data_IF_247029755177
#
_entry.id   IF_247029755177
#
_cell.length_a   1.000
_cell.length_b   1.000
_cell.length_c   1.000
_cell.angle_alpha   90.00
_cell.angle_beta   90.00
_cell.angle_gamma   90.00
#
_symmetry.space_group_name_H-M   'P 1'
#
loop_
_entity.id
_entity.type
_entity.pdbx_description
1 polymer ?
#
# COMPACT_ATOMS: atom_id res chain seq x y z
N UNK A 1 -31.49 25.40 18.11
CA UNK A 1 -31.85 25.59 16.51
C UNK A 1 -30.33 26.06 15.64
N UNK A 2 -30.26 24.93 15.22
CA UNK A 2 -28.54 25.12 14.13
C UNK A 2 -28.69 24.71 13.24
N UNK A 3 -28.75 25.54 12.34
CA UNK A 3 -29.27 25.07 10.80
C UNK A 3 -27.98 24.00 10.24
N UNK A 4 -28.55 22.61 9.81
CA UNK A 4 -28.00 21.33 9.26
C UNK A 4 -27.40 21.75 7.60
N UNK A 5 -26.24 22.45 7.69
CA UNK A 5 -25.67 22.68 6.11
C UNK A 5 -25.60 21.11 5.57
N UNK A 6 -26.61 20.66 4.89
CA UNK A 6 -26.21 20.25 4.05
C UNK A 6 -25.86 20.14 2.91
N UNK A 7 -24.28 19.76 3.13
CA UNK A 7 -23.38 19.79 2.13
C UNK A 7 -23.51 18.45 1.16
N UNK A 8 -24.42 18.84 -0.11
CA UNK A 8 -24.77 17.73 -0.53
C UNK A 8 -23.13 17.09 -1.64
N UNK A 9 -22.90 16.19 -0.58
CA UNK A 9 -21.51 15.17 -1.22
C UNK A 9 -22.08 14.70 -2.43
N UNK A 10 -21.62 14.83 -3.98
CA UNK A 10 -21.85 14.72 -4.84
C UNK A 10 -20.95 13.36 -4.83
N UNK A 11 -21.35 12.07 -4.98
CA UNK A 11 -20.81 10.96 -4.79
C UNK A 11 -19.58 10.72 -6.50
N UNK A 12 -18.40 10.99 -5.64
CA UNK A 12 -17.45 10.37 -6.38
C UNK A 12 -17.06 8.94 -5.70
N UNK A 13 -18.82 8.17 -5.48
CA UNK A 13 -17.73 7.15 -5.10
C UNK A 13 -18.96 5.62 -5.55
N UNK A 14 -18.63 5.73 -6.62
CA UNK A 14 -19.16 5.33 -7.81
C UNK A 14 -17.93 4.74 -8.92
N UNK A 15 -16.50 4.80 -8.82
CA UNK A 15 -15.47 5.05 -9.86
C UNK A 15 -14.89 3.83 -9.29
N UNK A 16 -14.81 2.95 -10.00
CA UNK A 16 -14.56 1.65 -10.40
C UNK A 16 -15.48 0.08 -9.95
N UNK A 17 -17.00 0.62 -9.99
CA UNK A 17 -17.48 -1.13 -10.15
C UNK A 17 -17.47 -1.76 -11.63
N UNK A 18 -16.42 -2.73 -11.10
CA UNK A 18 -16.35 -3.16 -12.48
C UNK A 18 -17.75 -4.12 -13.39
N UNK A 19 -17.62 -4.15 -14.19
CA UNK A 19 -18.81 -4.46 -15.16
C UNK A 19 -19.88 -5.56 -14.98
N UNK A 20 -20.87 -5.65 -14.35
CA UNK A 20 -22.02 -6.75 -14.58
C UNK A 20 -23.65 -5.90 -15.42
N UNK A 21 -23.55 -6.87 -16.16
CA UNK A 21 -24.33 -5.92 -17.61
C UNK A 21 -24.14 -5.21 -18.28
N UNK A 22 -24.26 -5.49 -19.48
CA UNK A 22 -23.67 -4.48 -20.59
C UNK A 22 -24.47 -3.58 -21.17
N UNK A 23 -24.39 -2.19 -19.94
CA UNK A 23 -23.78 -1.06 -20.19
C UNK A 23 -22.58 -0.27 -20.33
N UNK A 24 -22.11 0.03 -21.38
CA UNK A 24 -21.15 0.64 -21.78
C UNK A 24 -20.69 2.26 -20.91
N UNK A 25 -20.63 1.99 -19.99
CA UNK A 25 -19.84 3.36 -18.99
C UNK A 25 -18.69 3.75 -20.03
N UNK A 26 -18.61 5.07 -19.92
CA UNK A 26 -17.15 6.25 -20.56
C UNK A 26 -16.27 4.98 -19.47
N UNK A 27 -15.36 4.28 -20.42
CA UNK A 27 -14.42 3.78 -19.18
C UNK A 27 -13.19 5.38 -18.89
N UNK A 28 -13.30 5.43 -17.79
CA UNK A 28 -12.55 6.58 -17.37
C UNK A 28 -10.74 5.92 -17.77
N UNK A 29 -10.20 6.54 -19.17
CA UNK A 29 -8.80 6.05 -19.26
C UNK A 29 -7.98 6.34 -18.02
N UNK A 30 -8.15 7.01 -17.11
CA UNK A 30 -7.24 7.88 -16.69
C UNK A 30 -7.97 8.75 -15.58
N UNK A 31 -7.18 8.93 -14.16
CA UNK A 31 -7.59 9.51 -13.11
C UNK A 31 -6.98 10.76 -13.10
N UNK A 32 -7.38 12.29 -12.93
CA UNK A 32 -6.54 13.45 -12.89
C UNK A 32 -5.47 13.29 -11.99
N UNK A 33 -4.44 13.70 -11.93
CA UNK A 33 -3.30 13.75 -11.26
C UNK A 33 -3.67 14.67 -9.66
N UNK A 34 -3.34 14.27 -8.73
CA UNK A 34 -3.72 14.94 -7.26
C UNK A 34 -5.17 14.83 -7.15
N UNK A 35 -6.00 13.73 -7.85
CA UNK A 35 -7.79 13.91 -6.95
C UNK A 35 -7.45 13.31 -5.73
N UNK A 36 -8.27 14.01 -5.06
CA UNK A 36 -8.48 13.55 -3.89
C UNK A 36 -9.58 12.72 -3.61
N UNK A 37 -9.10 11.86 -2.57
CA UNK A 37 -10.11 10.54 -2.47
C UNK A 37 -10.72 10.64 -0.53
N UNK A 38 -11.56 11.30 -1.02
CA UNK A 38 -12.58 10.67 0.70
C UNK A 38 -11.89 9.97 1.67
N UNK A 39 -11.44 9.99 3.03
CA UNK A 39 -11.38 9.11 4.14
C UNK A 39 -11.90 9.64 5.59
N UNK A 40 -11.58 9.13 6.30
CA UNK A 40 -12.45 9.44 8.17
C UNK A 40 -11.98 10.59 8.63
N UNK A 41 -10.71 10.91 7.95
CA UNK A 41 -9.82 12.26 8.62
C UNK A 41 -9.60 13.39 7.26
N UNK A 42 -10.61 13.67 6.11
CA UNK A 42 -10.48 14.28 5.23
C UNK A 42 -10.37 13.79 4.39
N UNK A 43 -9.24 14.12 3.11
CA UNK A 43 -9.38 13.35 1.98
C UNK A 43 -7.44 12.94 1.80
N UNK A 44 -7.12 12.02 1.07
CA UNK A 44 -5.56 11.74 0.44
C UNK A 44 -5.64 11.72 -1.12
N UNK A 45 -4.52 12.28 -1.79
CA UNK A 45 -4.44 12.27 -2.64
C UNK A 45 -2.97 11.60 -3.31
N UNK A 46 -2.74 11.00 -4.48
CA UNK A 46 -1.90 10.67 -5.51
C UNK A 46 -1.45 11.20 -6.25
N UNK A 47 -0.32 11.86 -6.03
CA UNK A 47 0.49 12.18 -7.41
C UNK A 47 1.52 11.74 -7.97
N UNK A 48 1.42 11.67 -9.61
CA UNK A 48 2.61 11.16 -10.27
C UNK A 48 3.04 11.58 -10.95
N UNK A 49 4.64 11.61 -11.01
CA UNK A 49 5.07 12.51 -11.86
C UNK A 49 5.79 12.37 -13.55
N UNK A 50 4.35 11.63 -13.58
CA UNK A 50 4.15 10.92 -15.12
C UNK A 50 2.62 11.73 -15.81
N UNK A 51 1.77 12.75 -14.72
CA UNK A 51 1.00 13.11 -15.38
C UNK A 51 -0.34 12.84 -14.97
N UNK A 52 -1.40 12.27 -15.38
CA UNK A 52 -2.71 11.15 -14.93
C UNK A 52 -2.26 10.07 -14.33
N UNK A 53 -2.75 9.45 -13.59
CA UNK A 53 -2.86 7.77 -13.67
C UNK A 53 -3.78 7.45 -14.20
N UNK A 54 -2.79 6.37 -15.38
CA UNK A 54 -2.98 5.61 -16.59
C UNK A 54 -4.10 4.74 -16.22
N UNK A 55 -4.82 4.51 -16.28
CA UNK A 55 -5.82 3.11 -16.21
C UNK A 55 -5.77 1.93 -17.11
N UNK A 56 -5.12 2.56 -18.46
CA UNK A 56 -4.34 1.21 -19.07
C UNK A 56 -3.54 0.84 -19.31
N UNK A 57 -2.20 1.57 -18.07
CA UNK A 57 -0.73 1.09 -17.80
C UNK A 57 -1.59 -0.24 -17.52
N UNK A 58 -0.30 -1.18 -17.81
CA UNK A 58 -0.72 -3.09 -18.01
C UNK A 58 -0.46 -3.31 -15.91
N UNK A 59 -0.04 -2.21 -14.71
CA UNK A 59 -0.53 -2.51 -13.43
C UNK A 59 -1.79 -2.86 -13.93
N UNK A 60 -2.91 -2.59 -14.15
CA UNK A 60 -4.48 -2.27 -14.25
C UNK A 60 -4.95 -3.61 -15.35
N UNK A 61 -4.25 -4.53 -15.51
CA UNK A 61 -4.86 -5.42 -16.81
C UNK A 61 -4.28 -6.90 -15.91
N UNK A 62 -5.53 -7.38 -16.06
CA UNK A 62 -5.63 -8.98 -16.13
C UNK A 62 -4.45 -9.47 -17.13
N UNK A 63 -3.21 -9.80 -16.23
CA UNK A 63 -1.80 -10.51 -17.27
C UNK A 63 -2.27 -12.23 -16.42
N UNK A 64 -2.69 -12.40 -15.40
CA UNK A 64 -2.99 -13.73 -14.78
C UNK A 64 -4.30 -14.44 -15.63
N UNK A 65 -4.88 -15.58 -14.77
CA UNK A 65 -5.65 -16.54 -15.55
C UNK A 65 -7.07 -16.02 -14.57
N UNK A 66 -7.03 -15.45 -13.35
CA UNK A 66 -8.49 -15.67 -12.61
C UNK A 66 -8.87 -14.08 -12.51
N UNK A 67 -8.61 -13.42 -13.58
CA UNK A 67 -9.18 -12.00 -13.57
C UNK A 67 -8.93 -11.08 -12.71
N UNK A 68 -7.58 -10.80 -12.02
CA UNK A 68 -7.22 -9.80 -11.13
C UNK A 68 -6.24 -9.71 -11.93
N UNK A 69 -5.77 -8.11 -11.77
CA UNK A 69 -4.73 -7.21 -11.82
C UNK A 69 -3.93 -6.39 -10.47
N UNK A 70 -3.12 -6.27 -10.60
CA UNK A 70 -2.36 -5.72 -9.57
C UNK A 70 -3.33 -4.38 -8.90
N UNK A 71 -4.23 -3.00 -9.94
CA UNK A 71 -5.14 -2.17 -9.92
C UNK A 71 -6.58 -3.16 -8.55
N UNK A 72 -6.89 -4.14 -8.69
CA UNK A 72 -7.68 -5.08 -8.11
C UNK A 72 -7.09 -4.80 -6.48
N UNK A 73 -5.92 -4.92 -6.37
CA UNK A 73 -5.68 -4.79 -4.59
C UNK A 73 -4.98 -3.46 -4.44
N UNK A 74 -4.85 -2.37 -5.39
CA UNK A 74 -3.92 -1.43 -5.12
C UNK A 74 -5.22 -0.39 -5.97
N UNK A 75 -5.79 0.04 -5.07
CA UNK A 75 -6.97 1.00 -5.85
C UNK A 75 -6.31 2.69 -5.53
N UNK A 76 -6.44 3.58 -6.20
CA UNK A 76 -6.34 4.40 -6.52
C UNK A 76 -6.79 5.61 -4.81
N UNK A 77 -8.31 5.15 -5.18
CA UNK A 77 -9.05 5.38 -3.58
C UNK A 77 -8.79 5.31 -2.43
N UNK A 78 -8.21 4.01 -2.53
CA UNK A 78 -7.59 3.62 -0.93
C UNK A 78 -6.19 3.95 -0.82
N UNK A 79 -5.35 4.75 -1.68
CA UNK A 79 -3.92 5.32 -0.88
C UNK A 79 -2.87 4.22 -1.87
N UNK A 80 -3.43 3.57 -3.30
CA UNK A 80 -2.99 2.41 -3.81
C UNK A 80 -2.69 1.31 -2.98
N UNK A 81 -3.52 0.82 -2.14
CA UNK A 81 -3.79 -0.32 -1.51
C UNK A 81 -5.16 -1.10 -1.20
N UNK A 82 -5.24 -1.45 0.02
CA UNK A 82 -6.43 -2.11 0.29
C UNK A 82 -7.27 -1.47 1.42
N UNK A 83 -8.87 -0.71 1.24
CA UNK A 83 -9.12 -0.35 2.12
C UNK A 83 -10.13 -1.51 2.58
N UNK A 84 -10.58 -1.87 3.72
CA UNK A 84 -11.68 -2.43 4.03
C UNK A 84 -13.32 -2.16 3.42
N UNK A 85 -13.46 -1.14 3.91
CA UNK A 85 -14.81 -0.89 3.60
C UNK A 85 -15.20 -0.41 1.76
N UNK A 86 -13.95 0.13 0.92
CA UNK A 86 -13.80 -0.40 -0.01
C UNK A 86 -14.50 -1.82 -0.61
N UNK A 87 -13.80 -2.76 -0.38
CA UNK A 87 -13.59 -3.96 -0.20
C UNK A 87 -15.46 -4.78 -0.36
N UNK A 88 -16.03 -4.19 1.39
CA UNK A 88 -17.27 -4.19 1.76
C UNK A 88 -18.35 -3.72 0.76
N UNK A 89 -18.09 -2.35 0.23
CA UNK A 89 -18.78 -1.93 -0.75
C UNK A 89 -18.72 -3.15 -2.47
N UNK A 90 -17.79 -3.26 -2.23
CA UNK A 90 -17.75 -4.43 -3.87
C UNK A 90 -18.08 -5.39 -3.61
N UNK A 91 -18.22 -6.23 -2.67
CA UNK A 91 -18.88 -7.11 -2.32
C UNK A 91 -20.32 -7.09 -2.15
N UNK A 92 -20.45 -5.81 -1.73
CA UNK A 92 -22.46 -5.45 -1.48
C UNK A 92 -23.04 -5.28 -3.14
N UNK A 93 -22.12 -4.83 -3.95
CA UNK A 93 -22.16 -4.09 -5.48
C UNK A 93 -22.34 -5.58 -6.42
N UNK A 94 -21.47 -6.64 -5.89
CA UNK A 94 -20.91 -7.83 -6.81
C UNK A 94 -21.20 -8.89 -6.00
N UNK A 95 -22.29 -9.01 -5.33
CA UNK A 95 -22.36 -10.19 -4.51
C UNK A 95 -21.31 -11.32 -4.15
N UNK A 96 -20.15 -10.91 -3.95
CA UNK A 96 -18.88 -10.96 -3.74
C UNK A 96 -18.34 -11.50 -5.21
N UNK A 97 -18.54 -10.87 -6.08
CA UNK A 97 -18.08 -11.77 -7.47
C UNK A 97 -17.09 -10.82 -8.17
N UNK A 98 -16.93 -9.81 -8.14
CA UNK A 98 -15.65 -8.72 -8.20
C UNK A 98 -14.20 -9.36 -8.16
N UNK A 99 -13.25 -9.70 -9.08
CA UNK A 99 -11.75 -9.84 -9.09
C UNK A 99 -11.05 -10.51 -7.89
N UNK A 100 -11.69 -9.13 -7.09
CA UNK A 100 -10.85 -9.30 -5.75
C UNK A 100 -11.02 -10.30 -4.57
N UNK A 101 -12.66 -11.19 -5.14
CA UNK A 101 -12.53 -11.97 -4.30
C UNK A 101 -12.63 -13.48 -4.87
N UNK A 102 -11.15 -14.21 -4.59
CA UNK A 102 -10.68 -15.32 -5.49
C UNK A 102 -10.83 -16.29 -4.25
N UNK A 103 -10.25 -17.66 -4.44
CA UNK A 103 -10.25 -18.69 -3.49
C UNK A 103 -8.69 -18.80 -3.24
N UNK A 104 -7.65 -18.08 -3.91
CA UNK A 104 -6.35 -18.57 -3.81
C UNK A 104 -5.67 -18.07 -2.90
N UNK A 105 -6.88 -16.77 -2.41
CA UNK A 105 -5.97 -16.07 -1.32
C UNK A 105 -6.77 -14.72 -0.40
N UNK A 106 -7.98 -14.11 -1.13
CA UNK A 106 -8.84 -13.75 -1.13
C UNK A 106 -9.94 -14.73 -0.38
N UNK A 107 -9.86 -15.23 -0.08
CA UNK A 107 -10.82 -16.01 1.33
C UNK A 107 -9.63 -16.34 2.09
N UNK A 108 -11.10 -16.74 3.75
CA UNK A 108 -9.78 -16.97 4.47
C UNK A 108 -9.55 -18.55 4.51
N UNK A 109 -9.30 -19.58 3.74
CA UNK A 109 -8.95 -20.58 3.22
C UNK A 109 -9.04 -21.02 2.08
N UNK A 110 -8.29 -21.64 1.38
CA UNK A 110 -8.44 -22.22 0.11
C UNK A 110 -9.50 -23.08 -0.32
N UNK A 111 -9.94 -23.97 0.95
CA UNK A 111 -10.62 -25.41 0.70
C UNK A 111 -11.67 -25.25 1.64
N UNK A 112 -12.64 -26.51 1.41
CA UNK A 112 -13.83 -26.46 2.78
C UNK A 112 -14.72 -25.36 2.91
N UNK A 113 -14.53 -24.05 2.03
CA UNK A 113 -15.34 -22.97 2.25
C UNK A 113 -16.07 -23.39 0.85
N UNK A 114 -17.95 -22.20 1.15
CA UNK A 114 -18.98 -21.93 0.33
C UNK A 114 -18.26 -21.12 -0.80
N UNK A 115 -18.12 -21.09 -1.77
CA UNK A 115 -18.56 -19.86 -2.61
C UNK A 115 -19.73 -19.71 -3.51
N UNK A 116 -20.86 -20.81 -3.44
CA UNK A 116 -21.71 -21.20 -4.60
C UNK A 116 -22.33 -19.85 -4.34
N UNK A 117 -22.84 -19.89 -3.10
CA UNK A 117 -24.05 -18.54 -2.48
C UNK A 117 -23.44 -17.09 -1.84
N UNK A 118 -24.04 -16.16 -2.36
CA UNK A 118 -23.67 -14.91 -1.92
C UNK A 118 -23.32 -14.89 -0.29
N UNK A 119 -24.29 -15.35 0.69
CA UNK A 119 -23.86 -16.15 2.07
C UNK A 119 -22.66 -16.87 2.47
N UNK A 120 -22.36 -18.05 1.51
CA UNK A 120 -21.20 -18.36 1.64
C UNK A 120 -19.91 -17.13 1.26
N UNK A 121 -20.13 -16.58 0.14
CA UNK A 121 -18.92 -15.94 -0.30
C UNK A 121 -18.50 -14.81 0.85
N UNK A 122 -19.52 -14.37 1.74
CA UNK A 122 -19.90 -13.49 2.83
C UNK A 122 -19.01 -13.70 3.89
N UNK A 123 -19.41 -15.10 4.24
CA UNK A 123 -18.35 -15.39 5.48
C UNK A 123 -17.31 -16.05 4.46
N UNK A 124 -16.76 -16.27 2.94
CA UNK A 124 -15.57 -17.46 2.97
C UNK A 124 -14.45 -16.17 2.93
N UNK A 125 -14.98 -15.04 2.36
CA UNK A 125 -13.91 -13.82 2.26
C UNK A 125 -13.99 -12.74 3.53
N UNK A 126 -14.48 -13.34 4.27
CA UNK A 126 -14.31 -12.23 5.79
C UNK A 126 -13.67 -11.35 6.39
N UNK A 127 -12.92 -12.04 6.05
CA UNK A 127 -11.35 -10.98 6.57
C UNK A 127 -10.89 -10.10 5.23
N UNK A 128 -11.43 -10.36 4.32
CA UNK A 128 -10.97 -9.34 2.90
C UNK A 128 -11.83 -8.09 3.01
N UNK A 129 -13.00 -8.77 3.36
CA UNK A 129 -14.31 -7.42 4.00
C UNK A 129 -14.35 -6.73 4.68
N UNK A 130 -14.14 -7.18 5.93
CA UNK A 130 -13.89 -6.67 7.39
C UNK A 130 -12.51 -6.38 7.73
N UNK A 131 -11.69 -6.23 7.37
CA UNK A 131 -10.30 -6.10 7.82
C UNK A 131 -9.17 -5.95 6.71
N UNK A 132 -9.45 -6.36 5.32
CA UNK A 132 -8.88 -5.84 4.26
C UNK A 132 -7.21 -6.96 4.21
N UNK A 133 -7.78 -7.90 4.76
CA UNK A 133 -6.63 -9.05 4.71
C UNK A 133 -6.57 -10.36 3.87
N UNK A 134 -5.92 -10.15 3.14
CA UNK A 134 -5.40 -11.89 2.51
C UNK A 134 -4.90 -12.73 3.17
N UNK A 135 -4.92 -13.91 2.97
CA UNK A 135 -4.11 -15.38 2.96
C UNK A 135 -3.14 -15.23 2.65
N UNK A 136 -2.14 -15.30 3.03
CA UNK A 136 -0.59 -15.86 2.32
C UNK A 136 -0.29 -17.34 2.92
N UNK A 137 -0.61 -18.43 1.94
CA UNK A 137 -0.09 -19.28 2.31
C UNK A 137 1.24 -19.58 2.05
N UNK A 138 2.01 -20.28 3.02
CA UNK A 138 3.48 -20.41 3.00
C UNK A 138 3.83 -21.79 2.74
N UNK A 139 4.31 -22.89 2.22
CA UNK A 139 4.58 -24.35 2.19
C UNK A 139 5.65 -24.11 3.32
N UNK A 140 5.82 -25.37 4.02
CA UNK A 140 7.18 -25.64 5.00
C UNK A 140 8.22 -26.22 4.15
N UNK A 141 9.39 -25.88 4.54
CA UNK A 141 10.17 -26.00 3.31
C UNK A 141 10.39 -27.31 3.43
N UNK A 142 10.43 -28.72 2.60
CA UNK A 142 11.30 -29.57 2.58
C UNK A 142 12.04 -30.14 3.72
N UNK A 143 13.38 -28.98 3.76
CA UNK A 143 14.37 -29.19 4.40
C UNK A 143 14.71 -28.57 6.00
N UNK A 144 13.27 -27.93 6.44
CA UNK A 144 12.88 -26.92 7.47
C UNK A 144 13.67 -28.11 8.66
N UNK A 145 14.24 -27.55 9.95
CA UNK A 145 15.06 -27.98 10.54
C UNK A 145 14.21 -27.76 11.71
N UNK A 146 12.27 -27.87 11.76
CA UNK A 146 11.59 -27.55 12.49
C UNK A 146 10.14 -28.53 12.09
N UNK A 147 9.05 -29.14 12.89
CA UNK A 147 8.41 -29.28 12.26
C UNK A 147 6.64 -28.78 12.92
N UNK A 148 5.52 -28.45 12.12
CA UNK A 148 4.66 -28.04 12.30
C UNK A 148 3.30 -29.42 13.17
N UNK A 149 3.57 -29.16 14.37
CA UNK A 149 2.95 -30.53 15.00
C UNK A 149 1.14 -30.24 14.92
N UNK A 150 1.02 -29.00 14.85
CA UNK A 150 -0.33 -28.37 14.63
C UNK A 150 -1.04 -27.12 14.61
N UNK A 151 -1.80 -26.91 13.98
CA UNK A 151 -2.27 -25.31 13.93
C UNK A 151 -3.95 -25.08 14.17
N UNK A 152 -4.18 -24.15 14.53
CA UNK A 152 -4.89 -23.71 15.29
C UNK A 152 -5.69 -22.47 14.90
N UNK A 153 -6.00 -22.84 13.89
CA UNK A 153 -6.95 -21.64 12.67
C UNK A 153 -8.42 -21.07 12.69
N UNK A 154 -9.12 -20.30 13.03
CA UNK A 154 -10.73 -20.35 13.37
C UNK A 154 -11.19 -20.76 12.01
N UNK A 155 -10.83 -20.46 10.87
CA UNK A 155 -11.04 -20.37 9.48
C UNK A 155 -11.00 -21.71 8.90
N UNK A 156 -10.43 -22.63 9.75
CA UNK A 156 -10.30 -23.83 8.89
C UNK A 156 -9.00 -24.59 8.39
N UNK A 157 -7.85 -23.33 7.86
CA UNK A 157 -7.01 -23.90 7.26
C UNK A 157 -5.98 -23.87 8.36
N UNK A 158 -6.04 -25.51 9.02
CA UNK A 158 -5.51 -26.31 9.74
C UNK A 158 -4.21 -27.15 9.33
N UNK A 159 -3.74 -26.98 7.97
CA UNK A 159 -2.95 -27.49 7.91
C UNK A 159 -1.18 -27.55 8.22
N UNK A 160 -0.76 -28.33 8.55
CA UNK A 160 0.53 -28.94 8.95
C UNK A 160 1.79 -28.57 8.02
N UNK A 161 1.57 -28.41 6.49
CA UNK A 161 2.40 -28.81 5.63
C UNK A 161 2.55 -27.32 4.68
N UNK A 162 1.72 -25.92 5.93
CA UNK A 162 1.36 -24.91 5.02
C UNK A 162 1.15 -23.84 6.33
N UNK A 163 2.14 -22.53 6.20
CA UNK A 163 1.40 -21.72 6.92
C UNK A 163 0.65 -20.62 6.14
N UNK A 164 -0.45 -20.40 7.17
CA UNK A 164 -1.50 -18.99 6.65
C UNK A 164 -1.36 -18.44 7.53
N UNK A 165 -1.04 -17.11 6.75
CA UNK A 165 -0.56 -15.98 7.54
C UNK A 165 -1.43 -14.94 6.47
N UNK A 166 -2.44 -13.51 7.56
CA UNK A 166 -3.67 -13.16 7.06
C UNK A 166 -2.94 -11.78 7.06
N UNK A 167 -2.53 -10.75 6.26
CA UNK A 167 -1.75 -9.64 5.67
C UNK A 167 -2.45 -8.68 5.40
N UNK A 168 -2.61 -7.51 5.32
CA UNK A 168 -3.01 -6.38 4.51
C UNK A 168 -2.03 -6.46 3.09
N UNK A 169 -2.06 -6.00 1.48
CA UNK A 169 -1.55 -5.76 0.49
C UNK A 169 -0.79 -4.11 0.92
N UNK A 170 0.35 -4.41 0.70
CA UNK A 170 1.62 -2.94 1.02
C UNK A 170 1.09 -2.33 0.31
N UNK A 171 1.04 -0.47 0.48
CA UNK A 171 1.01 -0.07 -0.51
C UNK A 171 1.78 -0.16 -1.70
N UNK A 172 1.12 0.59 -3.00
CA UNK A 172 2.41 0.38 -3.98
C UNK A 172 2.55 2.08 -4.63
N UNK A 173 2.77 2.58 -3.68
CA UNK A 173 3.35 4.73 -3.50
C UNK A 173 4.19 4.21 -2.80
N UNK A 174 4.88 5.29 -2.88
CA UNK A 174 6.35 6.14 -2.09
C UNK A 174 7.20 5.08 -2.51
N UNK A 175 7.19 4.08 -2.98
CA UNK A 175 8.20 3.40 -2.92
C UNK A 175 9.82 3.78 -3.26
N UNK A 176 9.44 4.78 -3.65
CA UNK A 176 10.91 5.43 -4.23
C UNK A 176 11.72 5.94 -2.82
N UNK A 177 11.25 5.35 -1.60
CA UNK A 177 11.83 5.73 -0.29
C UNK A 177 12.03 4.58 0.64
N UNK A 178 12.17 3.55 -0.37
CA UNK A 178 12.40 2.24 0.66
C UNK A 178 13.99 1.60 0.03
N UNK A 179 14.51 1.07 1.58
CA UNK A 179 15.36 0.42 1.97
C UNK A 179 15.58 -1.17 1.63
N UNK A 180 14.51 -1.49 1.52
CA UNK A 180 13.86 -2.95 1.64
C UNK A 180 12.18 -3.26 0.94
N UNK A 181 12.27 -3.94 0.45
CA UNK A 181 11.28 -4.25 -0.60
C UNK A 181 10.06 -5.74 0.05
N UNK A 182 9.32 -5.72 0.43
CA UNK A 182 8.14 -6.46 1.19
C UNK A 182 8.16 -6.12 3.24
N UNK A 183 8.62 -5.28 3.73
CA UNK A 183 9.35 -4.60 4.63
C UNK A 183 10.40 -5.49 5.04
N UNK A 184 11.02 -6.73 4.74
CA UNK A 184 11.75 -7.90 5.36
C UNK A 184 13.26 -8.04 4.44
N UNK A 185 13.04 -7.28 3.14
CA UNK A 185 13.72 -7.58 2.37
C UNK A 185 13.74 -8.54 1.38
N UNK A 186 12.68 -9.84 1.49
CA UNK A 186 12.76 -11.12 0.78
C UNK A 186 12.73 -10.83 -0.35
N UNK A 187 12.77 -10.05 -1.50
CA UNK A 187 12.70 -9.62 -2.41
C UNK A 187 13.79 -9.17 -3.37
N UNK A 188 15.25 -9.69 -2.28
CA UNK A 188 16.00 -8.83 -2.40
C UNK A 188 17.31 -10.25 -2.14
N UNK A 189 17.58 -10.91 -2.85
CA UNK A 189 17.86 -12.23 -2.65
C UNK A 189 18.22 -12.90 -3.64
N UNK A 190 19.57 -13.79 -3.96
CA UNK A 190 19.76 -14.88 -4.90
C UNK A 190 18.66 -15.60 -5.50
N UNK A 191 18.18 -16.25 -4.74
CA UNK A 191 16.96 -17.07 -5.42
C UNK A 191 15.95 -16.34 -6.22
N UNK A 192 15.45 -14.51 -5.89
CA UNK A 192 14.98 -13.83 -6.69
C UNK A 192 15.61 -13.21 -7.69
N UNK A 193 16.87 -14.11 -8.13
CA UNK A 193 18.04 -13.37 -8.82
C UNK A 193 17.91 -11.62 -8.75
N UNK A 194 17.82 -11.06 -7.58
CA UNK A 194 18.17 -9.98 -7.29
C UNK A 194 19.59 -9.50 -6.01
N UNK A 195 19.63 -8.27 -5.91
CA UNK A 195 20.98 -8.36 -4.92
C UNK A 195 19.93 -7.17 -3.53
N UNK A 196 20.75 -7.13 -2.24
CA UNK A 196 20.09 -6.57 -1.35
C UNK A 196 20.09 -4.63 -2.00
N UNK A 197 19.30 -4.59 -1.53
CA UNK A 197 19.65 -2.79 -1.48
C UNK A 197 20.32 -2.03 -0.15
N UNK A 198 21.41 -1.46 -0.91
CA UNK A 198 22.27 -1.12 -0.36
C UNK A 198 22.58 1.11 -0.72
N UNK A 199 23.50 1.86 -0.41
CA UNK A 199 23.32 3.05 -0.42
C UNK A 199 24.19 3.64 -2.34
N UNK A 200 24.90 2.01 -2.35
CA UNK A 200 25.85 1.87 -3.64
C UNK A 200 25.46 1.50 -4.25
N UNK A 201 23.62 0.93 -4.83
CA UNK A 201 23.22 0.70 -5.96
C UNK A 201 22.18 0.67 -5.80
N UNK A 202 21.59 1.63 -5.40
CA UNK A 202 20.45 2.27 -4.92
C UNK A 202 20.05 3.33 -6.46
N UNK A 203 18.71 3.53 -6.56
CA UNK A 203 17.47 2.91 -6.65
C UNK A 203 17.75 1.50 -7.86
N UNK A 204 19.04 1.48 -8.63
CA UNK A 204 18.94 0.04 -8.92
C UNK A 204 18.29 -1.36 -8.82
N UNK A 205 19.15 -1.25 -7.81
CA UNK A 205 18.83 -2.41 -6.89
C UNK A 205 16.91 -2.83 -6.07
N UNK A 206 16.56 -1.72 -5.81
CA UNK A 206 15.01 -1.28 -5.46
C UNK A 206 14.13 -1.85 -6.66
N UNK A 207 14.88 -1.39 -8.13
CA UNK A 207 14.09 -1.50 -9.44
C UNK A 207 13.97 -3.05 -9.98
N UNK A 208 15.20 -3.61 -9.70
CA UNK A 208 15.43 -4.82 -9.85
C UNK A 208 14.26 -5.85 -8.70
N UNK A 209 13.91 -5.38 -7.57
CA UNK A 209 13.42 -5.99 -6.27
C UNK A 209 12.13 -6.04 -7.04
N UNK A 210 11.21 -4.85 -7.35
CA UNK A 210 9.99 -4.56 -7.68
C UNK A 210 9.37 -4.88 -8.87
N UNK A 211 10.20 -5.15 -10.33
CA UNK A 211 10.75 -6.20 -11.37
C UNK A 211 9.80 -7.41 -11.17
N UNK A 212 10.84 -8.18 -9.68
CA UNK A 212 10.62 -9.47 -9.64
C UNK A 212 9.15 -9.46 -8.73
N UNK A 213 9.29 -9.12 -7.74
CA UNK A 213 7.74 -8.47 -7.15
C UNK A 213 6.59 -8.64 -8.39
N UNK A 214 6.42 -7.90 -8.98
CA UNK A 214 5.71 -7.87 -9.72
C UNK A 214 5.32 -9.31 -10.62
N UNK A 215 6.55 -10.29 -10.57
CA UNK A 215 6.12 -11.52 -11.34
C UNK A 215 5.51 -12.85 -10.25
N UNK A 216 6.71 -12.45 -9.25
CA UNK A 216 6.00 -13.05 -7.96
C UNK A 216 4.00 -12.41 -7.71
N UNK A 217 3.92 -11.60 -7.53
CA UNK A 217 2.49 -11.03 -7.31
C UNK A 217 1.38 -11.45 -8.28
N UNK A 218 1.88 -11.80 -9.92
CA UNK A 218 1.35 -11.83 -11.30
C UNK A 218 0.92 -13.39 -10.79
N UNK A 219 1.96 -14.27 -10.85
CA UNK A 219 1.97 -15.74 -10.22
C UNK A 219 1.41 -16.26 -9.19
N UNK A 220 1.37 -15.60 -8.12
CA UNK A 220 1.05 -15.62 -6.73
C UNK A 220 -0.71 -15.39 -6.66
N UNK A 221 -0.99 -14.09 -7.33
CA UNK A 221 -2.08 -13.67 -6.74
C UNK A 221 -3.01 -13.90 -8.36
N UNK A 222 -2.59 -13.26 -8.82
CA UNK A 222 -3.66 -13.44 -9.99
C UNK A 222 -3.16 -15.27 -11.01
N UNK A 223 -2.86 -15.82 -10.22
CA UNK A 223 -2.52 -17.51 -10.97
C UNK A 223 -2.04 -17.66 -12.35
N UNK A 224 -1.10 -16.38 -12.36
CA UNK A 224 -0.19 -16.58 -14.14
C UNK A 224 0.79 -17.89 -14.24
N UNK A 225 0.79 -17.94 -15.59
CA UNK A 225 1.43 -19.10 -15.62
C UNK A 225 3.06 -19.23 -15.67
N UNK A 226 3.54 -17.53 -14.97
CA UNK A 226 5.33 -16.97 -15.37
C UNK A 226 5.57 -16.72 -16.49
N UNK A 227 4.81 -16.82 -17.70
CA UNK A 227 5.32 -15.94 -18.69
C UNK A 227 5.54 -14.79 -18.87
N UNK A 228 4.25 -13.95 -17.91
CA UNK A 228 4.42 -12.72 -17.92
C UNK A 228 3.57 -11.94 -16.16
N UNK A 229 4.25 -10.73 -15.75
CA UNK A 229 5.09 -10.06 -16.83
C UNK A 229 6.11 -9.97 -17.64
N UNK A 230 6.05 -9.99 -19.32
CA UNK A 230 6.96 -9.79 -19.64
C UNK A 230 8.23 -8.19 -18.96
N UNK A 231 9.60 -8.90 -19.63
CA UNK A 231 10.59 -7.78 -19.38
C UNK A 231 10.08 -6.39 -19.11
N UNK A 232 9.81 -5.85 -20.62
CA UNK A 232 9.15 -4.73 -20.74
C UNK A 232 8.18 -4.25 -19.80
N UNK A 233 7.10 -4.99 -19.85
CA UNK A 233 5.75 -4.81 -18.84
C UNK A 233 6.22 -4.72 -17.51
N UNK A 234 7.10 -5.59 -17.14
CA UNK A 234 7.71 -5.39 -15.41
C UNK A 234 8.05 -3.75 -15.74
N UNK A 235 9.49 -3.28 -16.02
CA UNK A 235 9.33 -1.85 -16.45
C UNK A 235 8.59 -0.95 -16.32
N UNK A 236 7.54 -1.31 -17.05
CA UNK A 236 6.23 -0.66 -17.31
C UNK A 236 5.59 -0.22 -15.95
N UNK A 237 5.28 -1.35 -15.20
CA UNK A 237 4.86 -1.51 -13.70
C UNK A 237 6.03 -0.52 -12.71
N UNK A 238 7.05 -1.16 -13.11
CA UNK A 238 8.02 -0.42 -11.97
C UNK A 238 8.41 1.18 -12.26
N UNK A 239 8.32 1.66 -13.21
CA UNK A 239 7.96 3.12 -13.84
C UNK A 239 6.83 3.56 -13.17
N UNK A 240 5.56 3.35 -12.98
CA UNK A 240 4.17 3.38 -12.99
C UNK A 240 4.12 3.18 -11.39
N UNK A 241 4.86 2.62 -10.47
CA UNK A 241 4.92 2.53 -9.14
C UNK A 241 6.06 3.88 -8.55
N UNK A 242 7.38 3.56 -9.31
CA UNK A 242 7.76 4.59 -8.69
C UNK A 242 7.74 6.30 -8.67
N UNK A 243 6.86 5.93 -9.62
CA UNK A 243 5.87 7.65 -9.96
C UNK A 243 5.37 8.31 -8.58
N UNK A 244 4.73 7.48 -8.03
CA UNK A 244 3.50 7.25 -7.16
C UNK A 244 3.76 8.32 -6.12
N UNK A 245 3.38 9.58 -5.73
CA UNK A 245 3.53 9.81 -4.12
C UNK A 245 2.05 9.83 -4.09
N UNK A 246 1.67 9.28 -2.34
CA UNK A 246 0.63 9.47 -1.64
C UNK A 246 0.24 10.16 -0.59
N UNK A 247 -0.12 11.28 -0.08
CA UNK A 247 -0.09 11.52 1.08
C UNK A 247 -1.85 12.37 1.93
N UNK A 248 -1.93 12.22 2.66
CA UNK A 248 -3.02 13.06 3.33
C UNK A 248 -2.98 14.20 2.58
N UNK A 249 -4.11 15.06 1.73
CA UNK A 249 -3.76 16.42 1.28
C UNK A 249 -4.79 17.22 1.56
N UNK A 250 -6.38 16.86 2.21
CA UNK A 250 -6.85 17.19 3.29
C UNK A 250 -7.58 16.80 4.58
N UNK A 251 -7.79 17.55 5.40
CA UNK A 251 -8.02 17.58 7.07
C UNK A 251 -9.34 17.77 6.75
N UNK A 252 -10.32 17.19 7.97
CA UNK A 252 -11.42 17.63 7.67
C UNK A 252 -11.41 19.03 8.22
N UNK A 253 -10.86 19.39 9.72
CA UNK A 253 -10.92 20.65 10.44
C UNK A 253 -9.92 21.64 9.77
N UNK A 254 -8.66 21.05 9.18
CA UNK A 254 -7.79 21.85 9.02
C UNK A 254 -8.10 22.49 7.49
N UNK A 255 -8.64 21.83 6.62
CA UNK A 255 -8.58 21.88 4.98
C UNK A 255 -7.35 21.23 4.26
N UNK A 256 -7.30 22.17 3.32
CA UNK A 256 -5.97 22.05 2.67
C UNK A 256 -4.51 21.36 3.83
N UNK A 257 -3.64 21.16 3.46
CA UNK A 257 -1.92 20.73 4.28
C UNK A 257 -1.21 21.27 3.44
N UNK A 258 -1.13 22.08 2.53
CA UNK A 258 -0.29 22.91 1.94
C UNK A 258 -0.48 24.51 1.50
N UNK A 259 -1.23 24.75 2.93
CA UNK A 259 -1.57 26.20 2.76
C UNK A 259 -1.09 26.93 3.68
N UNK A 260 -0.88 28.45 3.83
CA UNK A 260 -0.22 28.93 4.94
C UNK A 260 1.32 29.10 5.29
N UNK A 261 2.10 28.31 4.19
CA UNK A 261 3.28 28.47 4.11
C UNK A 261 3.88 26.66 4.59
N UNK A 262 2.62 25.79 4.70
CA UNK A 262 2.81 24.08 4.80
C UNK A 262 2.95 23.48 3.44
N UNK A 263 3.69 22.41 3.49
CA UNK A 263 4.39 21.87 2.37
C UNK A 263 3.45 20.68 2.67
N UNK A 264 2.51 20.50 2.96
CA UNK A 264 1.86 18.68 3.50
C UNK A 264 1.11 18.23 1.67
N UNK A 265 0.85 17.38 2.12
CA UNK A 265 0.02 16.60 1.13
C UNK A 265 1.14 15.25 -0.03
N UNK A 266 1.07 15.54 -0.86
CA UNK A 266 2.01 14.47 -1.91
C UNK A 266 2.91 14.80 -2.71
N UNK A 267 2.88 15.87 -3.24
CA UNK A 267 3.55 16.96 -4.03
C UNK A 267 4.60 17.34 -3.66
N UNK A 268 4.89 17.92 -2.63
CA UNK A 268 6.19 18.27 -1.74
C UNK A 268 6.95 16.82 -1.48
N UNK A 269 6.42 15.50 -1.73
CA UNK A 269 7.21 14.24 -1.82
C UNK A 269 7.92 14.62 -3.06
N UNK A 270 7.79 14.64 -3.98
CA UNK A 270 8.36 14.50 -5.38
C UNK A 270 9.57 15.01 -4.67
N UNK A 271 9.95 16.25 -4.37
CA UNK A 271 11.25 17.11 -4.12
C UNK A 271 11.85 16.54 -2.87
N UNK A 272 11.13 15.54 -2.02
CA UNK A 272 11.99 15.50 -0.90
C UNK A 272 13.58 13.97 -0.95
N UNK A 273 14.54 15.01 -1.05
CA UNK A 273 15.60 13.86 -1.12
C UNK A 273 16.01 12.91 -0.10
N UNK A 274 16.21 11.49 -1.02
CA UNK A 274 16.22 10.99 -0.51
C UNK A 274 17.70 10.06 -0.79
N UNK A 275 18.22 9.23 0.53
CA UNK A 275 19.30 8.69 -0.15
C UNK A 275 18.73 7.58 1.01
N UNK A 276 19.71 6.02 0.96
CA UNK A 276 19.09 5.23 2.53
C UNK A 276 20.65 5.75 3.38
N UNK A 277 19.92 5.93 4.70
CA UNK A 277 20.84 6.20 5.92
C UNK A 277 20.87 7.80 5.99
N UNK A 278 19.91 8.83 5.32
CA UNK A 278 19.76 10.06 5.45
C UNK A 278 19.98 11.04 6.02
N UNK A 279 19.47 10.17 7.70
CA UNK A 279 19.04 10.87 9.27
C UNK A 279 19.43 9.72 10.15
N UNK A 280 20.37 8.99 9.43
CA UNK A 280 20.74 8.15 10.79
C UNK A 280 21.85 8.23 11.80
N UNK A 281 21.72 7.81 13.24
CA UNK A 281 22.34 8.48 14.24
C UNK A 281 23.26 6.70 14.49
N UNK A 282 23.30 5.53 13.69
CA UNK A 282 23.96 4.55 13.31
C UNK A 282 25.31 4.46 12.64
N UNK A 283 26.33 5.37 13.01
CA UNK A 283 27.87 4.79 12.45
C UNK A 283 27.94 3.97 11.23
N UNK A 284 27.68 3.10 11.09
CA UNK A 284 27.63 1.70 10.40
C UNK A 284 26.34 2.12 8.83
N UNK A 285 25.85 2.84 9.56
CA UNK A 285 24.17 3.64 8.36
C UNK A 285 24.46 4.67 8.07
N UNK A 286 25.87 5.45 8.92
CA UNK A 286 26.10 7.28 8.19
C UNK A 286 26.37 6.74 6.47
N UNK A 287 25.71 7.56 6.35
CA UNK A 287 26.19 8.45 4.73
C UNK A 287 27.50 9.86 4.75
N UNK A 288 28.24 9.39 4.12
CA UNK A 288 29.04 10.23 4.04
C UNK A 288 28.06 11.74 3.42
N UNK A 289 27.54 11.62 2.71
CA UNK A 289 26.54 12.74 2.25
C UNK A 289 25.49 13.44 2.81
N UNK A 290 25.58 12.66 4.32
CA UNK A 290 24.57 12.83 5.11
C UNK A 290 24.83 14.41 5.91
N UNK A 291 24.08 15.24 6.49
CA UNK A 291 24.45 16.23 7.55
C UNK A 291 24.44 15.28 8.84
N UNK A 292 24.81 15.91 9.95
CA UNK A 292 24.70 15.58 11.20
C UNK A 292 23.35 14.85 11.75
N UNK A 293 23.28 13.71 12.44
CA UNK A 293 22.04 13.51 12.91
C UNK A 293 21.17 14.98 13.35
N UNK A 294 19.72 14.92 13.15
CA UNK A 294 18.57 16.01 13.49
C UNK A 294 17.67 15.14 14.20
N UNK A 295 16.65 15.32 14.90
CA UNK A 295 15.37 14.92 15.63
C UNK A 295 14.36 15.79 14.72
N UNK A 296 14.80 17.36 14.48
CA UNK A 296 14.00 17.78 13.89
C UNK A 296 13.89 17.89 12.34
N UNK A 297 13.79 16.57 11.58
CA UNK A 297 13.79 16.37 10.02
C UNK A 297 11.96 16.60 9.75
N UNK A 298 11.05 16.18 10.64
CA UNK A 298 9.94 16.90 9.95
C UNK A 298 9.68 18.05 9.93
N UNK A 299 9.43 18.97 9.09
CA UNK A 299 9.08 20.49 9.00
C UNK A 299 7.96 20.76 8.37
N UNK A 300 7.32 20.05 7.55
CA UNK A 300 6.23 20.55 6.84
C UNK A 300 5.08 21.54 7.10
N UNK A 301 4.81 21.48 8.08
CA UNK A 301 4.05 22.31 9.36
C UNK A 301 4.67 23.64 10.44
N UNK A 302 5.76 23.64 10.05
CA UNK A 302 6.32 24.53 11.01
C UNK A 302 6.05 25.62 10.73
N UNK A 303 5.38 26.14 9.31
CA UNK A 303 4.82 27.65 9.53
C UNK A 303 3.42 28.19 10.35
N UNK A 304 2.81 26.59 10.45
CA UNK A 304 1.49 26.60 11.46
C UNK A 304 1.89 26.80 12.63
N UNK A 305 3.05 27.23 13.26
CA UNK A 305 3.31 27.24 14.75
C UNK A 305 2.99 28.32 15.48
N UNK A 306 2.51 29.64 14.31
CA UNK A 306 2.60 31.29 14.41
C UNK A 306 1.25 31.13 14.41
N UNK A 307 -0.08 30.32 14.23
CA UNK A 307 -1.50 30.00 14.24
C UNK A 307 -1.97 30.41 15.50
N UNK A 308 -3.55 30.72 15.49
CA UNK A 308 -3.80 30.93 16.62
C UNK A 308 -4.16 29.30 17.28
N UNK A 309 -4.07 29.81 18.91
CA UNK A 309 -3.92 28.24 19.34
C UNK A 309 -5.64 27.57 18.94
N UNK A 310 -6.69 27.98 18.95
CA UNK A 310 -7.83 27.45 18.51
C UNK A 310 -7.82 27.14 16.90
N UNK A 311 -6.45 27.61 16.31
CA UNK A 311 -6.55 27.38 14.81
C UNK A 311 -6.68 25.20 14.55
N UNK A 312 -7.77 24.80 13.91
CA UNK A 312 -6.87 23.40 14.11
C UNK A 312 -5.79 22.88 13.89
N UNK A 313 -5.23 23.89 12.60
CA UNK A 313 -3.80 23.90 11.79
C UNK A 313 -2.46 23.74 12.75
N UNK A 314 -2.95 24.56 14.26
CA UNK A 314 -1.52 24.84 15.11
C UNK A 314 -1.61 23.88 15.85
N UNK A 315 -2.86 22.34 15.85
CA UNK A 315 -2.54 21.31 16.59
C UNK A 315 -1.94 20.50 15.57
N UNK A 316 -1.80 20.48 14.17
CA UNK A 316 -0.95 19.25 13.28
C UNK A 316 0.47 19.95 13.61
N UNK A 317 0.57 21.34 13.53
CA UNK A 317 1.97 21.92 14.43
C UNK A 317 2.83 21.31 15.58
N UNK A 318 1.66 21.24 16.42
CA UNK A 318 2.37 20.65 17.89
C UNK A 318 2.52 19.12 17.72
N UNK A 319 1.59 18.51 16.66
CA UNK A 319 2.21 16.74 16.88
C UNK A 319 3.39 16.87 16.05
N UNK A 320 3.57 18.14 14.99
CA UNK A 320 4.78 17.72 14.63
C UNK A 320 6.11 17.99 15.59
N UNK A 321 6.02 18.60 16.25
CA UNK A 321 7.08 19.23 17.56
C UNK A 321 6.75 18.12 18.26
N UNK A 322 6.03 17.61 18.64
CA UNK A 322 6.41 16.34 19.74
C UNK A 322 6.89 15.08 18.84
N UNK A 323 6.72 14.64 17.22
CA UNK A 323 6.99 13.55 16.88
C UNK A 323 9.27 13.83 16.40
N UNK A 324 8.85 15.39 16.16
CA UNK A 324 10.35 15.66 16.36
C UNK A 324 10.91 15.20 17.57
N UNK A 325 10.73 15.81 18.42
CA UNK A 325 11.17 16.15 20.01
C UNK A 325 10.75 15.09 21.18
N UNK A 326 10.29 13.66 20.81
CA UNK A 326 9.70 12.60 21.77
C UNK A 326 11.15 11.41 21.83
N UNK A 327 11.67 11.79 22.55
CA UNK A 327 13.14 10.12 22.54
C UNK A 327 12.14 9.10 22.61
N UNK A 328 12.76 8.27 21.65
CA UNK A 328 12.73 6.66 21.76
C UNK A 328 13.62 5.76 22.54
N UNK A 329 13.63 5.58 23.18
CA UNK A 329 14.83 4.33 24.01
C UNK A 329 14.38 3.39 23.15
N UNK A 330 16.03 3.13 22.46
CA UNK A 330 15.91 1.45 22.13
C UNK A 330 16.61 1.28 23.11
N UNK A 331 16.52 -0.47 23.34
CA UNK A 331 16.70 -1.79 24.00
C UNK A 331 16.92 -2.65 24.06
N UNK A 332 17.92 -3.26 23.98
CA UNK A 332 17.48 -5.21 23.40
C UNK A 332 17.22 -5.19 21.98
N UNK A 333 17.99 -4.57 21.15
CA UNK A 333 17.93 -5.14 19.58
C UNK A 333 18.99 -5.44 19.26
N UNK A 334 18.72 -6.68 18.86
CA UNK A 334 20.01 -7.47 18.31
C UNK A 334 20.55 -6.72 17.24
N UNK A 335 21.79 -6.78 17.37
CA UNK A 335 22.49 -6.25 15.69
C UNK A 335 22.67 -4.63 15.92
N UNK A 336 22.17 -4.01 16.83
CA UNK A 336 21.51 -2.39 17.10
C UNK A 336 22.52 -2.28 18.22
N UNK A 337 21.91 -2.50 19.59
CA UNK A 337 22.28 -2.00 20.86
C UNK A 337 22.87 -3.38 21.99
N UNK A 338 22.00 -4.34 21.89
CA UNK A 338 22.64 -5.72 22.29
C UNK A 338 23.81 -6.23 21.56
N UNK A 339 24.96 -6.66 23.06
CA UNK A 339 26.15 -6.95 22.26
C UNK A 339 26.47 -8.29 21.01
#
# INVERSE_FOLDING_TARGET
MKAKQNILWIAILGFMATAAVGQQFPSFLSIPNGVPFPNANGASSTYSTTGDIDLNNIFFKSIGSNGRSCGTCHQPSDGMSVAAANVELRFDLSGGTDPIFRTVDGSNCAHNIDVSTVEGRRAAYSLLRTRGLIRIAIAVPANADYDVVSVSNPYGCNETDTISQYRRPLASTNLRFLSALMWDGRESSPLTGTTKILPANYPNSLESDLAHQSVDATTGHAQGDGTRPTPAEQQEIVNFEMALFTAQSIGFDTGRLDVHGATGGPEALVDQPFFIGVNSQIPQFENPNSGPFTPAVFNPFDAWMKLPYSDPRASVARGEALFNSTPITITGVAGLNDP
#
